data_IF_672835581725
#
_entry.id   IF_672835581725
#
_cell.length_a   1.000
_cell.length_b   1.000
_cell.length_c   1.000
_cell.angle_alpha   90.00
_cell.angle_beta   90.00
_cell.angle_gamma   90.00
#
_symmetry.space_group_name_H-M   'P 1'
#
loop_
_entity.id
_entity.type
_entity.pdbx_description
1 polymer ?
#
# COMPACT_ATOMS: atom_id res chain seq x y z
N UNK A 1 14.32 -1.05 8.50
CA UNK A 1 13.70 0.49 7.97
C UNK A 1 12.73 0.98 7.45
N UNK A 2 12.01 1.39 7.77
CA UNK A 2 10.71 2.26 7.34
C UNK A 2 10.68 3.21 6.94
N UNK A 3 9.72 3.19 5.77
CA UNK A 3 9.58 4.77 4.86
C UNK A 3 8.23 5.11 5.02
N UNK A 4 8.02 5.76 5.22
CA UNK A 4 6.00 6.98 5.86
C UNK A 4 6.09 7.67 4.50
N UNK A 5 4.80 7.76 3.65
CA UNK A 5 4.46 8.68 2.59
C UNK A 5 3.29 9.27 3.38
N UNK A 6 2.89 10.67 2.87
CA UNK A 6 1.95 11.10 3.20
C UNK A 6 0.55 11.74 2.27
N UNK A 7 0.03 12.07 2.12
CA UNK A 7 -1.39 12.70 1.11
C UNK A 7 -1.51 11.51 -0.04
N UNK A 8 -0.92 10.09 0.30
CA UNK A 8 -1.54 9.39 -1.12
C UNK A 8 -3.03 9.48 -0.98
N UNK A 9 -3.21 9.68 -2.31
CA UNK A 9 -4.72 10.79 -2.78
C UNK A 9 -5.18 10.57 -4.03
N UNK A 10 -4.17 10.56 -4.85
CA UNK A 10 -4.46 10.71 -6.25
C UNK A 10 -3.86 8.98 -6.93
N UNK A 11 -4.07 9.39 -8.31
CA UNK A 11 -3.70 8.21 -9.14
C UNK A 11 -2.02 8.78 -9.36
N UNK A 12 -1.67 9.85 -9.79
CA UNK A 12 -0.21 10.16 -9.56
C UNK A 12 0.79 9.73 -8.16
N UNK A 13 0.09 10.11 -7.19
CA UNK A 13 0.09 9.97 -5.64
C UNK A 13 0.88 8.31 -5.83
N UNK A 14 -0.15 6.93 -6.23
CA UNK A 14 0.13 5.87 -6.16
C UNK A 14 1.24 6.17 -7.47
N UNK A 15 1.56 6.17 -8.15
CA UNK A 15 2.45 6.26 -9.18
C UNK A 15 3.69 6.16 -8.62
N UNK A 16 3.74 7.28 -7.95
CA UNK A 16 4.89 7.43 -6.74
C UNK A 16 5.33 6.60 -5.97
N UNK A 17 4.33 6.48 -5.33
CA UNK A 17 4.55 5.44 -3.95
C UNK A 17 4.90 3.92 -4.34
N UNK A 18 3.76 3.21 -5.40
CA UNK A 18 5.07 2.56 -6.35
C UNK A 18 6.45 2.39 -6.99
N UNK A 19 6.66 3.64 -7.32
CA UNK A 19 8.23 4.14 -7.45
C UNK A 19 9.37 3.50 -6.50
N UNK A 20 8.96 4.50 -5.74
CA UNK A 20 9.45 4.48 -4.29
C UNK A 20 9.61 2.88 -3.58
N UNK A 21 8.71 2.26 -3.55
CA UNK A 21 8.68 1.07 -2.83
C UNK A 21 9.39 -0.20 -3.74
N UNK A 22 9.38 0.17 -5.25
CA UNK A 22 10.17 -0.54 -5.96
C UNK A 22 12.09 -0.27 -5.80
N UNK A 23 12.06 0.96 -5.42
CA UNK A 23 13.40 1.41 -5.17
C UNK A 23 14.13 0.86 -3.64
N UNK A 24 12.64 1.16 -2.56
CA UNK A 24 13.00 0.16 -1.65
C UNK A 24 13.79 -1.10 -1.50
N UNK A 25 12.67 -1.65 -2.88
CA UNK A 25 12.99 -3.13 -2.95
C UNK A 25 14.15 -3.21 -2.82
N UNK A 26 14.69 -2.75 -4.23
CA UNK A 26 16.06 -2.76 -4.76
C UNK A 26 17.02 -2.74 -3.68
N UNK A 27 17.33 -1.37 -3.62
CA UNK A 27 18.25 -1.02 -2.35
C UNK A 27 18.48 -1.84 -1.05
N UNK A 28 17.42 -2.35 -0.46
CA UNK A 28 17.33 -3.20 0.88
C UNK A 28 17.19 -4.90 0.36
N UNK A 29 17.29 -5.16 -1.02
CA UNK A 29 16.90 -6.48 -1.22
C UNK A 29 16.05 -7.29 -0.39
N UNK A 30 14.44 -6.80 -0.11
CA UNK A 30 13.70 -7.22 0.71
C UNK A 30 11.94 -6.97 -0.28
N UNK A 31 11.38 -7.76 -0.09
CA UNK A 31 9.98 -7.04 -0.62
C UNK A 31 9.37 -6.66 -0.01
N UNK A 32 9.34 -5.54 0.25
CA UNK A 32 8.54 -4.40 1.53
C UNK A 32 6.96 -5.03 1.54
N UNK A 33 6.87 -4.85 3.10
CA UNK A 33 4.73 -4.72 2.57
C UNK A 33 4.36 -3.15 3.14
N UNK A 34 3.57 -3.18 2.58
CA UNK A 34 2.41 -1.75 2.37
C UNK A 34 1.42 -1.91 3.98
N UNK A 35 1.88 -0.66 4.86
CA UNK A 35 0.90 -0.59 5.82
C UNK A 35 -0.22 0.79 5.62
N UNK A 36 -1.11 0.75 5.57
CA UNK A 36 -2.09 1.96 5.79
C UNK A 36 -3.63 1.43 7.15
N UNK A 37 -4.02 3.06 6.57
CA UNK A 37 -5.65 2.20 7.61
C UNK A 37 -6.25 2.32 6.39
N UNK A 38 -7.69 1.04 7.44
CA UNK A 38 -8.93 0.90 6.22
C UNK A 38 -9.24 1.73 5.03
N UNK A 39 -9.36 3.07 6.07
CA UNK A 39 -9.93 4.07 4.56
C UNK A 39 -8.99 4.73 3.88
N UNK A 40 -7.98 4.61 4.06
CA UNK A 40 -6.70 4.29 2.84
C UNK A 40 -6.67 3.52 1.88
N UNK A 41 -7.12 2.48 2.59
CA UNK A 41 -7.22 1.16 1.58
C UNK A 41 -8.65 1.26 0.70
N UNK A 42 -9.32 1.36 1.07
CA UNK A 42 -10.69 2.02 0.18
C UNK A 42 -10.37 2.94 -0.42
N UNK A 43 -9.74 4.26 -0.22
CA UNK A 43 -9.16 5.11 -1.09
C UNK A 43 -8.91 4.48 -2.27
N UNK A 44 -7.77 3.63 -2.06
CA UNK A 44 -7.10 3.15 -3.07
C UNK A 44 -7.11 1.93 -4.14
N UNK A 45 -8.51 1.28 -3.53
CA UNK A 45 -9.03 0.74 -4.31
C UNK A 45 -9.75 1.30 -5.57
N UNK A 46 -10.47 2.64 -4.81
CA UNK A 46 -11.45 3.38 -5.62
C UNK A 46 -11.15 4.05 -6.69
N UNK A 47 -10.05 4.23 -6.11
CA UNK A 47 -8.61 5.33 -7.46
C UNK A 47 -7.98 3.72 -8.39
N UNK A 48 -7.88 2.79 -7.95
CA UNK A 48 -7.03 1.98 -9.12
C UNK A 48 -8.09 0.83 -9.48
N UNK A 49 -9.37 0.89 -9.01
CA UNK A 49 -10.48 -0.17 -9.36
C UNK A 49 -10.42 -1.33 -8.97
N UNK A 50 -11.40 -2.16 -9.01
CA UNK A 50 -11.27 -3.65 -8.31
C UNK A 50 -10.27 -4.26 -9.39
N UNK A 51 -9.35 -5.28 -8.57
CA UNK A 51 -8.94 -6.41 -10.14
C UNK A 51 -9.36 -7.85 -9.28
N UNK A 52 -9.50 -8.46 -10.52
CA UNK A 52 -9.66 -10.02 -10.17
C UNK A 52 -8.50 -10.77 -9.57
N UNK A 53 -7.25 -9.87 -10.03
CA UNK A 53 -6.18 -10.67 -9.38
C UNK A 53 -5.92 -10.80 -7.49
N UNK A 54 -7.28 -10.33 -7.51
CA UNK A 54 -7.30 -10.18 -5.53
C UNK A 54 -5.85 -9.15 -5.67
N UNK A 55 -6.07 -8.16 -5.58
CA UNK A 55 -5.19 -6.73 -5.10
C UNK A 55 -6.43 -6.61 -4.18
N UNK A 56 -6.03 -6.37 -2.90
CA UNK A 56 -7.12 -5.91 -1.76
C UNK A 56 -8.36 -7.33 -1.71
N UNK A 57 -8.09 -8.28 -2.71
CA UNK A 57 -9.27 -9.21 -2.52
C UNK A 57 -9.01 -10.20 -1.58
N UNK A 58 -7.99 -10.40 -0.70
CA UNK A 58 -8.18 -11.49 -0.12
C UNK A 58 -8.28 -10.47 1.21
N UNK A 59 -8.95 -11.23 2.42
CA UNK A 59 -9.21 -10.78 3.79
C UNK A 59 -8.93 -11.66 4.45
N UNK A 60 -7.37 -11.51 5.14
CA UNK A 60 -7.98 -12.08 6.32
C UNK A 60 -7.51 -10.93 7.77
N UNK A 61 -7.36 -11.51 9.07
CA UNK A 61 -7.33 -10.65 9.96
C UNK A 61 -6.44 -9.11 10.00
N UNK A 62 -5.30 -9.01 9.37
CA UNK A 62 -4.32 -8.50 9.56
C UNK A 62 -4.35 -7.66 7.73
N UNK A 63 -3.61 -8.94 6.96
CA UNK A 63 -3.19 -8.49 5.45
C UNK A 63 -4.97 -7.99 4.80
N UNK A 64 -5.02 -7.17 3.79
CA UNK A 64 -6.14 -6.83 3.23
C UNK A 64 -5.61 -6.87 1.83
N UNK A 65 -5.06 -7.96 1.20
CA UNK A 65 -4.32 -8.33 0.14
C UNK A 65 -3.31 -7.71 -0.40
N UNK A 66 -2.97 -7.60 -1.92
CA UNK A 66 -1.64 -7.27 -2.73
C UNK A 66 -1.83 -6.09 -3.57
N UNK A 67 -0.88 -5.08 -3.21
CA UNK A 67 -0.81 -4.01 -4.35
C UNK A 67 0.83 -4.43 -5.05
N UNK A 68 0.70 -4.79 -6.66
CA UNK A 68 1.49 -4.61 -6.98
C UNK A 68 2.25 -5.79 -6.84
N UNK A 69 1.58 -7.09 -6.39
CA UNK A 69 2.73 -7.88 -5.38
C UNK A 69 3.08 -7.49 -4.30
N UNK A 70 3.28 -6.68 -3.45
CA UNK A 70 3.25 -6.10 -1.98
C UNK A 70 2.14 -6.44 -1.36
N UNK A 71 2.42 -6.96 -0.58
CA UNK A 71 1.02 -6.92 0.80
C UNK A 71 1.15 -6.16 1.25
N UNK A 72 -0.20 -5.63 1.40
CA UNK A 72 -1.04 -4.65 2.10
C UNK A 72 -1.75 -5.08 3.94
N UNK A 73 -1.24 -4.31 4.64
CA UNK A 73 -1.61 -4.69 5.95
C UNK A 73 -2.40 -3.07 6.17
N UNK A 74 -3.67 -3.55 7.38
CA UNK A 74 -4.35 -2.63 7.69
C UNK A 74 -3.75 -2.00 9.27
N UNK A 75 -2.70 -0.63 9.18
CA UNK A 75 -2.41 -0.14 10.42
C UNK A 75 -3.37 0.90 10.85
N UNK A 76 -4.21 1.03 12.07
CA UNK A 76 -5.12 2.20 11.85
C UNK A 76 -4.85 3.13 12.99
N UNK A 77 -3.00 2.84 12.94
CA UNK A 77 -2.50 3.87 13.95
C UNK A 77 -1.61 5.25 13.14
N UNK A 78 -2.36 4.58 11.95
CA UNK A 78 -1.56 5.65 10.58
C UNK A 78 -2.63 6.62 10.43
N UNK A 79 -2.61 7.73 9.42
CA UNK A 79 -3.33 8.64 9.23
C UNK A 79 -3.94 8.39 7.46
N UNK A 80 -5.00 8.90 7.61
CA UNK A 80 -5.38 8.84 6.28
C UNK A 80 -4.75 9.46 5.39
N UNK A 81 -4.16 8.65 4.27
CA UNK A 81 -3.33 8.73 3.58
C UNK A 81 -1.96 8.97 3.27
N UNK A 82 -1.88 8.77 4.95
CA UNK A 82 -0.45 7.67 5.18
C UNK A 82 -0.24 6.11 4.70
N UNK A 83 0.94 5.97 4.25
CA UNK A 83 1.18 4.99 3.60
C UNK A 83 2.74 4.86 4.17
N UNK A 84 2.85 3.56 4.96
CA UNK A 84 4.06 3.08 5.44
C UNK A 84 4.81 1.75 4.55
N UNK A 85 5.87 1.93 4.17
CA UNK A 85 6.37 0.86 3.94
C UNK A 85 7.95 0.19 4.96
N UNK A 86 7.50 -0.94 4.90
CA UNK A 86 8.39 -1.94 6.02
C UNK A 86 9.33 -3.22 5.38
#
# INVERSE_FOLDING_TARGET
>A
MSKKFSNVRTKIDINKLLNNTEEYSIINMVKPYLFMNKDTIDELISIVGYSPDGLFGSQSNYMCGYFQGHKVFCDNTLKFGEVEIR
#
